data_IF_879160928274
#
_entry.id   IF_879160928274
#
_cell.length_a   1.000
_cell.length_b   1.000
_cell.length_c   1.000
_cell.angle_alpha   90.00
_cell.angle_beta   90.00
_cell.angle_gamma   90.00
#
_symmetry.space_group_name_H-M   'P 1'
#
loop_
_entity.id
_entity.type
_entity.pdbx_description
1 polymer ?
#
# COMPACT_ATOMS: atom_id res chain seq x y z
N UNK A 1 6.07 2.52 -0.47
CA UNK A 1 4.10 3.04 -0.69
C UNK A 1 4.04 3.34 -2.23
N UNK A 2 2.90 3.26 -2.86
CA UNK A 2 2.69 3.56 -3.71
C UNK A 2 1.11 4.32 -3.73
N UNK A 3 1.11 5.61 -4.53
CA UNK A 3 0.08 6.41 -5.35
C UNK A 3 -0.79 4.97 -5.69
N UNK A 4 -2.26 4.98 -5.70
CA UNK A 4 -2.43 3.71 -6.72
C UNK A 4 -4.07 4.94 -6.70
N UNK A 5 -4.17 4.68 -8.29
CA UNK A 5 -5.54 5.36 -8.99
C UNK A 5 -5.69 5.28 -10.31
N UNK A 6 -6.68 5.51 -10.79
CA UNK A 6 -7.17 4.96 -12.57
C UNK A 6 -6.11 5.89 -13.20
N UNK A 7 -5.73 5.43 -14.92
CA UNK A 7 -5.16 6.41 -15.52
C UNK A 7 -5.75 7.82 -15.76
N UNK A 8 -6.78 7.65 -16.01
CA UNK A 8 -7.46 9.06 -16.03
C UNK A 8 -7.83 10.19 -15.02
N UNK A 9 -7.92 9.60 -13.86
CA UNK A 9 -7.86 10.33 -12.89
C UNK A 9 -6.10 10.53 -12.74
N UNK A 10 -5.53 10.33 -12.61
CA UNK A 10 -4.19 10.61 -12.62
C UNK A 10 -3.67 12.22 -13.94
N UNK A 11 -3.95 11.48 -14.83
CA UNK A 11 -4.26 12.72 -16.28
C UNK A 11 -4.75 13.63 -15.97
N UNK A 12 -5.87 13.53 -14.97
CA UNK A 12 -6.80 14.69 -15.03
C UNK A 12 -5.64 15.86 -14.07
N UNK A 13 -5.10 15.10 -12.89
CA UNK A 13 -4.34 15.97 -12.03
C UNK A 13 -2.88 16.21 -12.69
N UNK A 14 -2.57 16.34 -13.53
CA UNK A 14 -0.93 16.12 -14.70
C UNK A 14 -0.42 15.74 -13.99
N UNK A 15 -0.79 14.47 -13.73
CA UNK A 15 0.58 13.42 -13.23
C UNK A 15 0.84 12.53 -14.63
N UNK A 16 0.81 12.23 -16.20
CA UNK A 16 1.18 11.86 -17.14
C UNK A 16 2.58 11.77 -17.27
N UNK A 17 3.94 12.00 -16.82
CA UNK A 17 4.07 12.11 -16.88
C UNK A 17 4.97 11.01 -15.37
N UNK A 18 4.68 11.23 -14.53
CA UNK A 18 4.81 10.42 -12.88
C UNK A 18 4.34 8.94 -13.82
N UNK A 19 2.92 8.89 -14.41
CA UNK A 19 2.64 7.75 -15.46
C UNK A 19 3.36 7.12 -15.99
N UNK A 20 4.32 7.52 -16.44
CA UNK A 20 5.42 7.12 -17.78
C UNK A 20 6.33 6.32 -16.80
N UNK A 21 7.12 7.41 -15.48
CA UNK A 21 8.33 6.79 -14.82
C UNK A 21 7.68 5.91 -13.55
N UNK A 22 6.43 5.94 -13.31
CA UNK A 22 6.17 4.71 -12.47
C UNK A 22 6.35 5.35 -10.93
N UNK A 23 6.81 6.62 -11.28
CA UNK A 23 7.27 7.36 -9.37
C UNK A 23 6.33 8.44 -9.58
N UNK A 24 6.77 9.04 -8.16
CA UNK A 24 5.91 10.14 -7.85
C UNK A 24 6.33 10.70 -6.28
N UNK A 25 6.45 11.78 -6.40
CA UNK A 25 6.89 13.09 -5.16
C UNK A 25 5.72 13.45 -4.58
N UNK A 26 6.09 13.36 -3.29
CA UNK A 26 4.96 13.67 -2.31
C UNK A 26 4.59 14.56 -2.68
N UNK A 27 4.48 15.54 -3.06
CA UNK A 27 4.64 17.14 -3.28
C UNK A 27 3.61 17.25 -4.63
N UNK A 28 3.59 16.08 -4.96
CA UNK A 28 2.66 16.03 -6.44
C UNK A 28 1.67 15.30 -6.61
N UNK A 29 1.36 14.67 -4.92
CA UNK A 29 -0.04 14.33 -5.01
C UNK A 29 -0.87 15.52 -4.93
N UNK A 30 -0.25 16.40 -3.98
CA UNK A 30 -1.38 18.34 -4.30
C UNK A 30 -2.85 17.80 -3.68
N UNK A 31 -3.36 18.32 -4.68
CA UNK A 31 -5.55 18.23 -4.33
C UNK A 31 -5.69 17.18 -4.98
N UNK A 32 -4.97 15.98 -4.65
CA UNK A 32 -5.69 14.84 -5.06
C UNK A 32 -6.50 14.58 -4.10
N UNK A 33 -8.01 14.20 -4.58
CA UNK A 33 -8.62 13.65 -3.72
C UNK A 33 -9.06 12.14 -3.15
N UNK A 34 -7.86 11.75 -2.03
CA UNK A 34 -7.23 10.85 -1.62
C UNK A 34 -8.80 9.81 -0.94
N UNK A 35 -8.94 8.64 -0.93
CA UNK A 35 -9.71 7.87 0.13
C UNK A 35 -8.68 6.73 1.03
N UNK A 36 -8.91 7.26 2.44
CA UNK A 36 -7.69 6.75 3.06
C UNK A 36 -8.72 6.13 4.55
N UNK A 37 -7.52 5.29 5.24
CA UNK A 37 -8.64 4.38 6.57
C UNK A 37 -8.98 5.55 7.40
N UNK A 38 -9.18 5.76 8.71
CA UNK A 38 -9.49 6.58 9.90
C UNK A 38 -8.43 6.81 10.07
N UNK A 39 -8.33 8.02 10.50
CA UNK A 39 -7.20 8.74 11.15
C UNK A 39 -6.50 8.27 12.49
N UNK A 40 -7.10 7.21 13.23
CA UNK A 40 -6.55 6.53 14.05
C UNK A 40 -5.97 5.09 13.56
N UNK A 41 -5.88 4.75 11.97
CA UNK A 41 -5.46 3.69 11.45
C UNK A 41 -3.64 4.00 11.23
N UNK A 42 -3.07 2.55 11.83
CA UNK A 42 -1.33 3.06 11.43
C UNK A 42 -1.15 3.67 10.34
N UNK A 43 -1.28 3.28 9.24
CA UNK A 43 -1.29 3.54 7.64
C UNK A 43 -1.73 4.97 7.44
N UNK A 44 -2.38 5.90 8.07
CA UNK A 44 -3.14 6.79 7.97
C UNK A 44 -1.90 8.00 8.49
N UNK A 45 -1.57 7.74 10.00
CA UNK A 45 -0.40 8.32 10.77
C UNK A 45 0.82 8.53 10.06
N UNK A 46 1.14 7.60 9.23
CA UNK A 46 2.56 7.07 9.04
C UNK A 46 2.62 7.89 7.72
N UNK A 47 1.54 8.03 7.47
CA UNK A 47 1.63 8.71 5.95
C UNK A 47 1.35 10.65 6.42
N UNK A 48 0.69 10.80 7.29
CA UNK A 48 0.51 12.13 7.64
C UNK A 48 2.16 12.57 8.16
N UNK A 49 2.80 11.79 8.94
CA UNK A 49 3.72 12.16 9.80
C UNK A 49 4.60 12.22 8.69
N UNK A 50 4.84 11.51 7.52
CA UNK A 50 6.01 11.56 6.37
C UNK A 50 5.63 12.60 5.78
N UNK A 51 4.46 12.67 4.78
CA UNK A 51 3.77 13.45 4.07
C UNK A 51 3.35 15.09 3.81
N UNK A 52 3.05 14.83 5.83
CA UNK A 52 2.28 16.14 5.70
C UNK A 52 0.82 15.97 5.67
N UNK A 53 -0.10 17.07 5.31
CA UNK A 53 -1.38 16.80 5.48
C UNK A 53 -1.94 16.62 4.02
N UNK A 54 -2.77 15.62 4.15
CA UNK A 54 -3.45 15.10 2.97
C UNK A 54 -4.72 15.50 2.62
N UNK A 55 -5.71 15.31 1.28
CA UNK A 55 -6.52 16.07 0.77
C UNK A 55 -7.47 15.04 0.99
N UNK A 56 -7.89 14.26 2.05
CA UNK A 56 -9.03 12.77 2.67
C UNK A 56 -10.14 13.34 2.12
N UNK A 57 -10.85 13.00 1.34
CA UNK A 57 -12.76 13.23 0.94
C UNK A 57 -13.38 12.29 1.77
N UNK A 58 -12.82 11.19 2.01
CA UNK A 58 -13.45 9.40 2.25
C UNK A 58 -12.20 8.65 3.31
N UNK A 59 -12.90 8.52 4.52
CA UNK A 59 -12.71 7.77 5.25
C UNK A 59 -13.14 6.12 4.95
N UNK A 60 -12.23 5.30 4.69
CA UNK A 60 -13.06 3.72 4.60
C UNK A 60 -11.86 2.84 5.25
N UNK A 61 -12.50 1.85 6.33
CA UNK A 61 -11.11 0.85 6.76
C UNK A 61 -11.64 -0.52 6.41
N UNK A 62 -12.45 -1.09 5.42
CA UNK A 62 -12.95 -1.86 4.93
C UNK A 62 -11.48 -1.59 2.90
N UNK A 63 -10.82 -2.52 3.06
CA UNK A 63 -9.58 -2.40 2.09
C UNK A 63 -10.65 -3.11 0.93
N UNK A 64 -11.30 -3.76 1.01
CA UNK A 64 -12.20 -4.55 -0.40
C UNK A 64 -12.59 -2.94 -1.38
N UNK A 65 -13.88 -2.63 -0.16
CA UNK A 65 -14.56 -1.47 -0.06
C UNK A 65 -13.63 -0.09 -0.85
N UNK A 66 -12.86 0.05 -0.28
CA UNK A 66 -11.68 1.18 -0.55
C UNK A 66 -11.19 0.94 -2.21
N UNK A 67 -10.91 -0.28 -2.36
CA UNK A 67 -9.61 -0.52 -3.26
C UNK A 67 -10.61 -0.26 -4.55
N UNK A 68 -12.18 -1.21 -4.56
CA UNK A 68 -13.21 -0.86 -5.38
C UNK A 68 -13.61 0.95 -5.41
N UNK A 69 -13.59 1.80 -4.45
CA UNK A 69 -13.70 3.03 -4.53
C UNK A 69 -12.98 3.52 -5.96
N UNK A 70 -11.91 3.31 -5.61
CA UNK A 70 -10.58 3.68 -6.90
C UNK A 70 -10.96 3.31 -7.82
N UNK A 71 -12.04 2.20 -8.22
CA UNK A 71 -12.20 1.55 -9.56
C UNK A 71 -13.47 2.57 -10.11
N UNK A 72 -14.06 3.14 -9.29
CA UNK A 72 -15.44 2.93 -9.62
C UNK A 72 -15.71 4.83 -9.50
N UNK A 73 -14.68 5.56 -8.77
CA UNK A 73 -15.18 7.00 -8.64
C UNK A 73 -13.49 7.81 -8.75
N UNK A 74 -13.59 9.06 -9.19
CA UNK A 74 -12.35 9.99 -9.42
C UNK A 74 -11.61 9.91 -7.94
N UNK A 75 -11.21 8.92 -7.56
CA UNK A 75 -10.28 8.99 -6.28
C UNK A 75 -8.90 8.34 -6.70
N UNK A 76 -8.03 8.76 -5.29
CA UNK A 76 -6.66 7.80 -5.35
C UNK A 76 -6.19 7.02 -3.81
N UNK A 77 -5.72 6.85 -3.46
CA UNK A 77 -5.20 6.31 -2.40
C UNK A 77 -3.51 6.04 -2.18
N UNK A 78 -2.94 5.74 -0.89
CA UNK A 78 -1.77 5.66 -0.83
C UNK A 78 -1.40 4.54 -0.17
N UNK A 79 -0.55 3.59 -0.71
CA UNK A 79 -0.99 1.84 0.26
C UNK A 79 -0.08 1.39 -0.20
N UNK A 80 0.61 0.01 0.49
CA UNK A 80 2.08 -0.99 -0.03
C UNK A 80 1.39 -1.31 -1.15
N UNK A 81 2.33 -1.99 -1.95
CA UNK A 81 2.32 -2.48 -3.02
C UNK A 81 1.51 -3.87 -3.38
N UNK A 82 1.24 -4.77 -1.60
CA UNK A 82 0.88 -5.46 -1.32
C UNK A 82 -0.74 -5.59 -1.34
N UNK A 83 -1.34 -4.27 -1.41
CA UNK A 83 -2.57 -4.13 -0.51
C UNK A 83 -3.39 -3.94 -2.56
N UNK A 84 -2.77 -4.11 -3.47
CA UNK A 84 -3.13 -4.34 -4.57
C UNK A 84 -3.18 -5.69 -5.21
N UNK A 85 -4.09 -6.35 -4.98
CA UNK A 85 -4.77 -7.55 -5.32
C UNK A 85 -4.41 -7.74 -6.88
N UNK A 86 -4.07 -9.11 -7.60
CA UNK A 86 -4.23 -8.73 -9.30
C UNK A 86 -5.71 -8.67 -9.65
N UNK A 87 -6.48 -8.32 -9.03
CA UNK A 87 -7.81 -7.80 -9.77
C UNK A 87 -7.74 -6.51 -9.91
N UNK A 88 -7.03 -5.55 -8.87
CA UNK A 88 -7.11 -4.68 -9.25
C UNK A 88 -5.69 -3.76 -10.15
N UNK A 89 -5.33 -4.42 -10.40
CA UNK A 89 -3.28 -4.61 -10.66
C UNK A 89 -3.75 -4.09 -12.59
N UNK A 90 -4.76 -4.42 -13.39
CA UNK A 90 -4.54 -3.97 -14.76
C UNK A 90 -5.82 -2.92 -14.71
N UNK A 91 -6.68 -2.41 -13.42
CA UNK A 91 -7.13 -1.20 -13.49
C UNK A 91 -6.68 0.02 -12.80
N UNK A 92 -5.59 -0.42 -12.15
CA UNK A 92 -4.90 0.59 -11.22
C UNK A 92 -3.78 0.95 -11.78
N UNK A 93 -3.59 2.79 -11.79
CA UNK A 93 -1.74 2.63 -12.18
C UNK A 93 -0.90 2.73 -10.77
N UNK A 94 0.19 2.34 -10.45
CA UNK A 94 0.72 2.10 -9.26
C UNK A 94 1.84 2.93 -9.58
N UNK A 95 1.80 3.97 -8.87
CA UNK A 95 3.36 5.07 -8.65
C UNK A 95 3.98 5.26 -7.31
N UNK A 96 5.23 4.60 -7.38
CA UNK A 96 5.71 4.51 -6.36
C UNK A 96 6.52 5.96 -5.84
N UNK A 97 6.63 6.06 -4.55
CA UNK A 97 6.61 6.80 -3.61
C UNK A 97 7.83 7.63 -3.53
N UNK A 98 8.40 8.26 -3.79
CA UNK A 98 9.92 7.75 -3.60
C UNK A 98 10.83 9.15 -2.66
N UNK A 99 9.77 10.45 -2.98
CA UNK A 99 10.54 11.60 -1.73
C UNK A 99 9.27 12.08 -0.68
N UNK A 100 8.98 11.91 0.36
CA UNK A 100 10.46 10.76 1.08
C UNK A 100 9.39 9.50 0.69
N UNK A 101 10.66 8.80 0.92
CA UNK A 101 10.54 7.50 0.57
C UNK A 101 9.28 7.13 2.26
N UNK A 102 8.49 6.32 1.99
CA UNK A 102 7.72 5.51 2.74
C UNK A 102 7.47 4.42 3.17
N UNK A 103 7.92 3.63 4.25
CA UNK A 103 8.05 2.20 3.99
C UNK A 103 7.09 2.30 5.40
N UNK A 104 7.02 0.54 5.33
CA UNK A 104 6.56 0.20 6.69
C UNK A 104 7.10 -0.96 7.17
N UNK A 105 7.78 -1.29 8.09
CA UNK A 105 8.01 -2.86 8.33
C UNK A 105 6.79 -3.78 8.87
N UNK A 106 7.08 -4.93 8.71
CA UNK A 106 6.18 -5.95 9.13
C UNK A 106 6.50 -6.82 10.29
N UNK A 107 6.46 -7.38 10.97
CA UNK A 107 7.15 -8.15 11.90
C UNK A 107 6.48 -9.34 12.47
N UNK A 108 6.62 -10.60 12.27
CA UNK A 108 6.10 -11.85 12.47
C UNK A 108 6.47 -11.72 13.93
N UNK A 109 5.90 -11.71 15.14
CA UNK A 109 5.60 -11.83 16.58
C UNK A 109 5.21 -13.30 17.73
N UNK A 110 6.23 -13.75 18.06
CA UNK A 110 5.73 -14.75 18.58
C UNK A 110 6.21 -15.18 19.94
N UNK A 111 5.79 -16.36 20.85
CA UNK A 111 6.46 -16.11 22.02
C UNK A 111 7.92 -17.33 21.66
N UNK A 112 8.67 -17.64 22.82
CA UNK A 112 10.05 -18.34 22.19
C UNK A 112 9.77 -19.77 21.62
N UNK A 113 10.34 -20.18 21.52
CA UNK A 113 10.46 -21.44 20.34
C UNK A 113 9.91 -22.24 21.32
N UNK A 114 10.64 -22.51 22.33
CA UNK A 114 10.47 -23.77 23.29
C UNK A 114 9.06 -23.74 24.29
N UNK A 115 8.52 -22.65 24.16
CA UNK A 115 7.04 -21.77 24.69
C UNK A 115 5.75 -22.62 23.55
N UNK A 116 6.43 -22.58 22.09
CA UNK A 116 5.32 -23.04 21.33
C UNK A 116 4.87 -24.34 20.66
N UNK A 117 3.72 -24.41 20.83
CA UNK A 117 3.15 -26.09 20.73
C UNK A 117 3.49 -25.99 19.40
N UNK A 118 3.72 -27.43 18.71
CA UNK A 118 4.19 -28.20 17.83
C UNK A 118 2.85 -27.53 16.70
N UNK A 119 1.91 -27.46 16.86
CA UNK A 119 1.08 -26.45 15.54
C UNK A 119 1.32 -24.87 15.46
N UNK A 120 1.84 -24.09 16.65
CA UNK A 120 2.51 -22.72 16.74
C UNK A 120 3.95 -22.81 15.44
N UNK A 121 4.46 -23.72 15.79
CA UNK A 121 5.53 -23.92 15.41
C UNK A 121 5.26 -24.11 13.89
N UNK A 122 4.73 -25.04 13.49
CA UNK A 122 3.95 -25.51 11.62
C UNK A 122 3.30 -24.14 11.79
N UNK A 123 2.62 -23.30 12.11
CA UNK A 123 2.15 -22.13 11.84
C UNK A 123 3.14 -21.11 10.88
N UNK A 124 4.11 -20.67 11.93
CA UNK A 124 4.82 -20.00 12.14
C UNK A 124 5.62 -20.15 11.10
N UNK A 125 6.57 -21.48 10.87
CA UNK A 125 6.99 -21.73 9.64
C UNK A 125 6.35 -21.47 8.37
N UNK A 126 4.59 -21.92 8.07
CA UNK A 126 4.15 -21.72 6.72
C UNK A 126 3.77 -19.92 6.58
N UNK A 127 4.02 -19.44 7.72
CA UNK A 127 3.36 -17.90 7.24
C UNK A 127 4.92 -17.41 6.81
N UNK A 128 6.10 -17.95 7.24
CA UNK A 128 7.65 -17.41 7.04
C UNK A 128 7.50 -17.61 5.36
N UNK A 129 7.11 -19.02 4.90
CA UNK A 129 7.08 -19.70 3.64
C UNK A 129 6.45 -19.23 2.67
N UNK A 130 5.37 -19.01 3.29
CA UNK A 130 4.33 -17.95 2.30
C UNK A 130 4.66 -16.48 2.23
N UNK A 131 5.36 -15.53 2.75
CA UNK A 131 5.84 -14.13 2.53
C UNK A 131 7.11 -14.45 1.71
N UNK A 132 7.91 -15.42 1.73
CA UNK A 132 8.92 -15.34 0.80
C UNK A 132 8.46 -15.59 -0.47
N UNK A 133 7.71 -16.64 -0.69
CA UNK A 133 7.13 -17.28 -1.80
C UNK A 133 6.05 -15.78 -2.55
N UNK A 134 5.81 -15.31 -2.36
CA UNK A 134 4.62 -14.24 -2.43
C UNK A 134 5.51 -12.94 -2.80
N UNK A 135 6.85 -13.03 -2.02
CA UNK A 135 7.56 -11.55 -2.30
C UNK A 135 8.56 -12.11 -3.61
N UNK A 136 9.01 -13.27 -3.46
CA UNK A 136 9.96 -14.12 -4.51
C UNK A 136 9.19 -14.30 -6.35
N UNK A 137 8.06 -13.89 -6.15
CA UNK A 137 6.93 -14.39 -7.09
C UNK A 137 6.42 -12.95 -7.53
N UNK A 138 7.26 -11.56 -7.03
CA UNK A 138 6.53 -10.27 -7.20
C UNK A 138 5.03 -9.83 -7.01
N UNK A 139 4.38 -10.67 -6.27
CA UNK A 139 2.70 -10.66 -5.92
C UNK A 139 2.66 -9.87 -4.99
N UNK A 140 3.83 -9.14 -4.05
CA UNK A 140 3.99 -8.33 -3.85
C UNK A 140 5.33 -7.37 -3.92
N UNK A 141 5.12 -6.39 -4.70
CA UNK A 141 5.89 -5.74 -4.96
C UNK A 141 6.35 -4.75 -4.42
N UNK A 142 7.58 -4.62 -4.51
CA UNK A 142 8.39 -3.55 -4.03
C UNK A 142 8.17 -4.25 -1.82
N UNK A 143 8.27 -5.28 -1.92
CA UNK A 143 8.59 -5.70 -0.71
C UNK A 143 9.59 -7.02 -0.28
N UNK A 144 10.35 -6.31 0.80
CA UNK A 144 11.67 -7.69 0.92
C UNK A 144 11.35 -8.15 2.25
N UNK A 145 12.28 -9.02 2.27
CA UNK A 145 12.62 -10.13 3.93
C UNK A 145 13.44 -9.08 4.48
N UNK A 146 13.49 -8.82 5.77
CA UNK A 146 14.45 -7.88 6.54
C UNK A 146 14.82 -8.96 7.38
N UNK A 147 16.57 -9.40 7.36
CA UNK A 147 17.37 -10.31 7.99
C UNK A 147 17.37 -10.40 9.42
#
# INVERSE_FOLDING_TARGET
MYLMARKEVLEKYGLAECIKSGVIQSQQIGDLPLVLPRQRHSLRKLLEHKIGQLNVVYEIDGLHLLMDSLIHLDLASVRPGSACLQEYKHKLQLLKLVDPEVERINYLVSLAEEELSPAALAAKSAIKACVKDLIQNQIWPCSEIIL
#
